data_IF_760128886943
#
_entry.id   IF_760128886943
#
_cell.length_a   1.000
_cell.length_b   1.000
_cell.length_c   1.000
_cell.angle_alpha   90.00
_cell.angle_beta   90.00
_cell.angle_gamma   90.00
#
_symmetry.space_group_name_H-M   'P 1'
#
loop_
_entity.id
_entity.type
_entity.pdbx_description
1 polymer ?
#
# COMPACT_ATOMS: atom_id res chain seq x y z
N UNK A 1 -32.32 11.32 15.36
CA UNK A 1 -31.44 12.21 13.92
C UNK A 1 -29.89 12.01 14.35
N UNK A 2 -29.34 13.70 14.94
CA UNK A 2 -28.06 13.49 15.20
C UNK A 2 -26.89 12.37 15.85
N UNK A 3 -27.61 11.53 16.82
CA UNK A 3 -26.34 10.64 17.39
C UNK A 3 -26.31 9.59 16.03
N UNK A 4 -27.11 9.26 14.95
CA UNK A 4 -27.08 8.04 14.70
C UNK A 4 -25.89 8.77 13.28
N UNK A 5 -25.88 9.56 12.87
CA UNK A 5 -24.93 10.69 11.71
C UNK A 5 -23.39 10.31 12.32
N UNK A 6 -23.41 10.88 13.87
CA UNK A 6 -22.23 11.06 14.77
C UNK A 6 -21.73 9.71 14.80
N UNK A 7 -22.61 8.43 14.89
CA UNK A 7 -21.85 7.01 14.90
C UNK A 7 -21.45 6.72 13.88
N UNK A 8 -22.06 6.69 12.65
CA UNK A 8 -21.77 6.67 10.90
C UNK A 8 -20.29 7.14 10.92
N UNK A 9 -20.57 8.42 11.16
CA UNK A 9 -18.81 8.98 10.82
C UNK A 9 -17.82 8.55 11.35
N UNK A 10 -17.79 8.01 12.66
CA UNK A 10 -17.26 7.39 13.41
C UNK A 10 -16.82 6.22 13.00
N UNK A 11 -17.64 5.21 12.53
CA UNK A 11 -17.74 3.98 11.89
C UNK A 11 -16.77 4.37 10.69
N UNK A 12 -16.98 5.02 9.44
CA UNK A 12 -16.55 5.72 8.43
C UNK A 12 -14.97 5.51 8.86
N UNK A 13 -14.77 6.52 9.47
CA UNK A 13 -13.04 6.67 9.87
C UNK A 13 -12.55 5.59 10.37
N UNK A 14 -12.73 5.05 11.05
CA UNK A 14 -12.49 3.64 10.96
C UNK A 14 -12.50 3.19 10.43
N UNK A 15 -13.26 2.67 8.71
CA UNK A 15 -12.83 2.09 7.79
C UNK A 15 -11.61 2.55 6.96
N UNK A 16 -11.99 3.77 6.86
CA UNK A 16 -10.59 4.72 6.58
C UNK A 16 -9.35 4.52 7.13
N UNK A 17 -9.07 4.14 8.16
CA UNK A 17 -7.81 4.23 8.79
C UNK A 17 -7.20 2.30 8.63
N UNK A 18 -8.20 1.78 8.41
CA UNK A 18 -8.42 0.06 7.93
C UNK A 18 -7.42 0.41 6.66
N UNK A 19 -8.04 0.75 5.68
CA UNK A 19 -7.75 0.92 4.42
C UNK A 19 -6.24 1.61 4.33
N UNK A 20 -6.05 2.64 4.80
CA UNK A 20 -4.46 3.25 4.66
C UNK A 20 -3.71 2.33 5.82
N UNK A 21 -4.04 1.55 6.38
CA UNK A 21 -3.11 0.39 6.85
C UNK A 21 -2.48 -0.66 5.98
N UNK A 22 -3.81 -1.16 5.38
CA UNK A 22 -3.63 -1.94 4.70
C UNK A 22 -2.70 -1.36 3.32
N UNK A 23 -2.80 -0.20 2.17
CA UNK A 23 -1.86 0.68 1.58
C UNK A 23 -0.27 0.38 2.44
N UNK A 24 0.00 0.89 3.26
CA UNK A 24 1.31 1.26 4.30
C UNK A 24 1.31 -0.10 4.50
N UNK A 25 0.75 -1.43 4.77
CA UNK A 25 0.69 -2.47 4.90
C UNK A 25 2.24 -2.77 3.60
N UNK A 26 0.97 -2.52 2.25
CA UNK A 26 1.78 -3.38 1.08
C UNK A 26 3.19 -2.48 0.56
N UNK A 27 2.92 -1.05 1.07
CA UNK A 27 4.03 -0.34 0.84
C UNK A 27 5.39 -1.06 1.55
N UNK A 28 5.15 -1.26 3.18
CA UNK A 28 6.17 -1.51 3.60
C UNK A 28 6.75 -3.12 3.06
N UNK A 29 5.84 -3.64 2.36
CA UNK A 29 6.24 -5.17 2.31
C UNK A 29 6.88 -5.03 0.66
N UNK A 30 6.59 -4.02 -0.15
CA UNK A 30 7.18 -4.04 -1.57
C UNK A 30 7.84 -2.96 -2.03
N UNK A 31 8.11 -1.94 -0.99
CA UNK A 31 8.97 -1.10 -1.48
C UNK A 31 9.78 -0.53 -0.35
N UNK A 32 9.75 -0.88 0.79
CA UNK A 32 10.04 -0.96 2.03
C UNK A 32 10.10 0.46 2.65
N UNK A 33 9.69 0.81 3.78
CA UNK A 33 9.62 2.34 4.56
C UNK A 33 10.50 2.11 5.52
N UNK A 34 11.60 3.27 5.77
CA UNK A 34 12.45 3.89 6.83
C UNK A 34 13.36 2.41 7.80
N UNK A 35 13.00 1.44 8.25
CA UNK A 35 13.99 0.47 8.93
C UNK A 35 13.08 -1.01 8.87
N UNK A 36 12.01 -0.95 7.88
CA UNK A 36 11.51 -2.77 7.59
C UNK A 36 11.31 -2.47 5.51
N UNK A 37 11.77 -3.29 5.08
CA UNK A 37 11.28 -3.86 3.84
C UNK A 37 11.96 -4.65 3.83
N UNK A 38 11.46 -5.44 1.93
CA UNK A 38 11.79 -6.22 1.53
C UNK A 38 13.41 -6.91 1.54
N UNK A 39 13.94 -8.04 1.84
CA UNK A 39 14.93 -8.79 1.65
C UNK A 39 15.91 -8.60 0.90
N UNK A 40 15.81 -8.37 -0.63
CA UNK A 40 16.36 -8.06 -1.33
C UNK A 40 16.67 -6.50 -1.28
N UNK A 41 16.33 -5.99 -0.59
CA UNK A 41 16.49 -3.92 -0.59
C UNK A 41 17.50 -3.55 0.00
N UNK A 42 18.45 -3.20 -0.67
CA UNK A 42 19.69 -2.46 0.08
C UNK A 42 19.17 -1.42 0.76
N UNK A 43 19.64 -1.00 1.64
CA UNK A 43 19.35 0.57 2.04
C UNK A 43 19.65 1.68 1.50
N UNK A 44 19.27 1.72 0.87
CA UNK A 44 18.62 3.51 0.20
C UNK A 44 18.91 4.55 0.85
N UNK A 45 20.17 5.12 0.52
CA UNK A 45 20.20 6.21 1.22
C UNK A 45 19.85 8.10 1.08
N UNK A 46 18.13 7.96 -0.42
CA UNK A 46 17.98 8.79 -0.62
C UNK A 46 16.38 8.15 -0.90
N UNK A 47 15.31 7.86 0.07
CA UNK A 47 14.11 7.96 -0.05
C UNK A 47 13.59 9.14 0.51
N UNK A 48 12.66 9.48 -0.28
CA UNK A 48 11.27 11.00 -0.10
C UNK A 48 10.96 10.15 1.44
N UNK A 49 10.47 11.55 2.01
CA UNK A 49 10.01 11.10 3.23
C UNK A 49 8.53 10.23 3.04
N UNK A 50 8.36 9.11 4.17
CA UNK A 50 7.08 8.47 3.86
C UNK A 50 5.88 9.38 4.02
N UNK A 51 4.94 9.73 3.17
CA UNK A 51 3.90 10.50 3.11
C UNK A 51 2.83 10.18 4.54
N UNK A 52 2.99 8.72 4.97
CA UNK A 52 1.84 8.36 5.91
C UNK A 52 2.95 7.52 6.87
N UNK A 53 4.18 8.06 7.28
CA UNK A 53 5.17 7.69 8.68
C UNK A 53 4.39 7.45 9.48
N UNK A 54 3.84 7.79 10.46
CA UNK A 54 2.88 7.82 11.18
C UNK A 54 2.29 6.26 11.44
N UNK A 55 1.40 5.48 10.04
CA UNK A 55 0.75 4.72 10.25
C UNK A 55 1.86 3.48 10.12
N UNK A 56 2.42 3.70 9.14
CA UNK A 56 4.10 2.80 8.76
C UNK A 56 4.69 2.40 10.12
N UNK A 57 5.24 3.63 10.23
CA UNK A 57 5.76 3.40 11.95
C UNK A 57 5.29 2.28 12.93
N UNK A 58 3.71 2.88 13.13
CA UNK A 58 2.98 1.58 13.95
C UNK A 58 3.00 0.24 13.27
N UNK A 59 3.09 0.16 11.94
CA UNK A 59 3.02 -1.32 11.28
C UNK A 59 4.54 -2.25 11.21
N UNK A 60 5.01 -1.22 11.01
CA UNK A 60 7.15 -1.65 11.54
C UNK A 60 7.26 -2.47 12.57
N UNK A 61 7.06 -1.10 13.38
CA UNK A 61 6.84 -2.13 15.31
C UNK A 61 6.23 -3.30 15.24
N UNK A 62 5.20 -3.69 14.39
CA UNK A 62 3.99 -4.85 14.68
C UNK A 62 5.01 -5.83 13.83
N UNK A 63 5.34 -5.44 12.72
CA UNK A 63 6.28 -6.56 12.14
C UNK A 63 7.46 -6.77 12.16
N UNK A 64 8.13 -5.98 13.38
CA UNK A 64 9.38 -6.40 13.73
C UNK A 64 9.15 -6.92 14.75
N UNK A 65 8.13 -7.16 15.49
CA UNK A 65 7.52 -7.81 16.74
C UNK A 65 7.52 -9.02 16.28
N UNK A 66 6.40 -9.27 15.42
CA UNK A 66 5.66 -10.21 14.90
C UNK A 66 7.13 -10.92 14.10
N UNK A 67 7.97 -10.54 14.45
CA UNK A 67 9.25 -11.52 13.66
C UNK A 67 10.09 -12.19 14.26
N UNK A 68 10.08 -11.25 15.53
CA UNK A 68 11.07 -12.18 17.02
C UNK A 68 10.34 -12.45 18.07
N UNK A 69 8.80 -12.49 18.09
CA UNK A 69 8.48 -13.13 19.30
C UNK A 69 7.60 -14.50 19.15
N UNK A 70 8.69 -14.85 20.12
CA UNK A 70 8.24 -16.62 20.49
C UNK A 70 6.85 -16.97 20.78
N UNK A 71 6.00 -15.85 21.62
CA UNK A 71 4.72 -16.46 22.14
C UNK A 71 3.10 -16.14 20.64
N UNK A 72 4.26 -16.04 19.13
CA UNK A 72 3.00 -15.56 18.31
C UNK A 72 2.03 -16.68 18.05
N UNK A 73 2.79 -17.83 17.92
CA UNK A 73 2.01 -18.99 17.26
C UNK A 73 0.84 -19.83 18.79
N UNK A 74 1.25 -19.65 19.68
CA UNK A 74 0.44 -20.22 21.09
C UNK A 74 -0.80 -18.99 21.47
N UNK A 75 -0.67 -17.82 20.60
CA UNK A 75 -2.00 -16.94 20.53
C UNK A 75 -1.74 -16.16 21.64
N UNK A 76 -0.51 -16.51 22.75
CA UNK A 76 -0.70 -15.13 23.99
C UNK A 76 -0.12 -14.08 24.03
N UNK A 77 -0.33 -13.06 22.85
CA UNK A 77 0.54 -11.65 22.92
C UNK A 77 -0.40 -11.38 21.43
N UNK A 78 -1.22 -10.01 22.50
CA UNK A 78 -2.09 -9.21 22.07
C UNK A 78 -1.18 -8.53 20.52
N UNK A 79 -0.25 -7.95 20.52
CA UNK A 79 0.47 -7.88 19.64
C UNK A 79 0.38 -8.06 17.84
N UNK A 80 0.96 -9.80 18.70
CA UNK A 80 1.02 -10.33 17.24
C UNK A 80 -0.65 -11.06 16.61
N UNK A 81 -1.44 -10.98 17.60
CA UNK A 81 -2.84 -10.73 17.42
C UNK A 81 -3.68 -9.89 16.65
N UNK A 82 -3.52 -8.77 16.58
CA UNK A 82 -3.25 -7.24 15.78
C UNK A 82 -2.47 -7.79 14.65
N UNK A 83 -1.44 -7.76 13.93
CA UNK A 83 -0.61 -8.11 12.96
C UNK A 83 -1.10 -9.57 12.50
N UNK A 84 -1.58 -10.30 12.90
CA UNK A 84 -2.53 -11.48 12.47
C UNK A 84 -4.18 -11.36 12.16
N UNK A 85 -4.61 -10.48 12.38
CA UNK A 85 -6.14 -9.49 12.11
C UNK A 85 -5.62 -8.88 10.47
N UNK A 86 -4.86 -7.97 10.48
CA UNK A 86 -3.89 -7.49 9.61
C UNK A 86 -3.48 -8.38 8.13
N UNK A 87 -2.84 -9.19 8.33
CA UNK A 87 -2.82 -10.05 7.52
C UNK A 87 -3.64 -10.95 6.65
N UNK A 88 -4.68 -11.52 7.80
CA UNK A 88 -6.06 -12.06 7.75
C UNK A 88 -6.74 -10.64 6.51
N UNK A 89 -7.07 -9.74 7.37
CA UNK A 89 -7.74 -8.75 6.29
C UNK A 89 -7.04 -8.43 4.94
N UNK A 90 -5.50 -8.42 4.97
CA UNK A 90 -5.24 -8.01 3.51
C UNK A 90 -5.24 -9.58 2.73
N UNK A 91 -5.20 -10.49 2.87
CA UNK A 91 -5.21 -11.66 2.04
C UNK A 91 -6.76 -11.76 1.38
N UNK A 92 -8.03 -11.03 2.12
CA UNK A 92 -9.08 -10.96 1.59
C UNK A 92 -9.50 -9.97 1.07
N UNK A 93 -8.58 -9.36 1.08
CA UNK A 93 -8.92 -7.99 -0.35
C UNK A 93 -7.70 -8.23 -1.09
N UNK A 94 -6.90 -8.68 -1.25
CA UNK A 94 -5.92 -9.40 -2.42
C UNK A 94 -6.51 -9.92 -3.23
N UNK A 95 -6.72 -9.37 -4.40
CA UNK A 95 -6.27 -10.26 -6.07
C UNK A 95 -5.71 -11.09 -6.29
N UNK A 96 -4.09 -10.87 -6.14
CA UNK A 96 -3.00 -11.40 -6.58
C UNK A 96 -2.03 -12.04 -5.56
N UNK A 97 -2.51 -13.04 -5.32
CA UNK A 97 -1.67 -13.97 -3.78
C UNK A 97 -0.43 -14.32 -4.06
N UNK A 98 -0.10 -14.95 -5.18
CA UNK A 98 0.99 -15.57 -5.93
C UNK A 98 2.15 -14.22 -6.24
N UNK A 99 1.62 -12.85 -6.47
CA UNK A 99 2.62 -12.20 -6.48
C UNK A 99 3.05 -11.09 -5.41
N UNK A 100 2.10 -11.64 -4.54
CA UNK A 100 1.87 -10.23 -3.13
C UNK A 100 3.25 -10.85 -2.41
N UNK A 101 3.95 -9.92 -2.27
CA UNK A 101 4.97 -9.83 -0.89
C UNK A 101 4.89 -9.12 0.19
N UNK A 102 3.03 -9.45 0.27
CA UNK A 102 2.32 -9.35 1.83
C UNK A 102 2.72 -10.52 2.45
N UNK A 103 3.26 -10.98 4.02
CA UNK A 103 3.51 -12.41 4.67
C UNK A 103 2.68 -12.80 4.77
N UNK A 104 2.31 -14.16 4.44
CA UNK A 104 1.66 -15.29 4.80
C UNK A 104 0.30 -14.25 3.75
N UNK A 105 0.14 -14.16 2.71
CA UNK A 105 -0.96 -13.46 1.83
C UNK A 105 -1.77 -14.74 1.30
N UNK A 106 -0.78 -15.42 0.98
CA UNK A 106 -1.12 -16.56 0.08
C UNK A 106 -1.52 -17.44 1.14
N UNK A 107 -0.83 -17.83 2.32
CA UNK A 107 -1.01 -19.31 2.72
C UNK A 107 -2.50 -18.60 3.40
N UNK A 108 -3.34 -17.58 3.91
CA UNK A 108 -4.62 -17.20 4.35
C UNK A 108 -5.46 -17.15 3.13
N UNK A 109 -5.46 -16.81 1.92
CA UNK A 109 -6.13 -17.22 0.90
C UNK A 109 -6.64 -18.77 0.46
N UNK A 110 -5.73 -19.52 0.87
CA UNK A 110 -5.44 -20.64 0.60
C UNK A 110 -6.76 -21.43 1.59
N UNK A 111 -6.27 -21.14 2.86
CA UNK A 111 -7.00 -21.22 4.05
C UNK A 111 -8.69 -20.91 3.88
N UNK A 112 -8.70 -19.67 3.55
CA UNK A 112 -10.27 -19.08 3.19
C UNK A 112 -10.73 -19.38 1.82
N UNK A 113 -10.34 -20.18 0.79
CA UNK A 113 -10.78 -20.58 0.22
C UNK A 113 -11.28 -22.17 0.18
N UNK A 114 -10.46 -23.07 1.78
CA UNK A 114 -10.80 -24.29 1.74
C UNK A 114 -12.24 -24.00 3.27
N UNK A 115 -12.07 -22.81 4.00
CA UNK A 115 -13.11 -23.20 4.91
C UNK A 115 -14.30 -22.09 4.35
N UNK A 116 -14.76 -22.31 3.14
CA UNK A 116 -15.85 -21.63 2.70
C UNK A 116 -17.32 -22.07 3.34
N UNK A 117 -17.19 -23.30 4.05
CA UNK A 117 -18.53 -23.75 4.76
C UNK A 117 -18.71 -22.67 5.92
N UNK A 118 -17.86 -22.03 6.73
CA UNK A 118 -17.94 -21.27 7.47
C UNK A 118 -17.56 -19.61 7.34
N UNK A 119 -17.92 -19.09 6.56
CA UNK A 119 -17.31 -17.48 6.53
C UNK A 119 -18.67 -16.57 7.35
N UNK A 120 -17.92 -16.22 8.28
CA UNK A 120 -18.42 -15.10 9.18
C UNK A 120 -19.24 -13.78 8.51
N UNK A 121 -20.68 -13.91 8.80
CA UNK A 121 -21.02 -12.78 7.81
C UNK A 121 -20.89 -11.64 7.97
N UNK A 122 -19.90 -11.46 9.40
CA UNK A 122 -19.39 -10.14 9.92
C UNK A 122 -18.30 -9.74 9.23
N UNK A 123 -17.36 -10.80 9.02
CA UNK A 123 -15.99 -10.47 8.62
C UNK A 123 -16.47 -10.27 6.92
N UNK A 124 -17.11 -10.65 6.47
CA UNK A 124 -17.39 -10.32 4.91
C UNK A 124 -17.91 -9.10 4.94
N UNK A 125 -18.91 -8.30 6.04
CA UNK A 125 -19.08 -7.14 5.83
C UNK A 125 -17.91 -5.90 6.20
N UNK A 126 -17.06 -6.43 6.87
CA UNK A 126 -15.89 -5.36 7.25
C UNK A 126 -15.06 -5.38 5.85
N UNK A 127 -14.43 -6.60 5.39
CA UNK A 127 -13.78 -6.60 4.08
C UNK A 127 -14.71 -5.64 2.86
N UNK A 128 -15.79 -5.70 2.83
CA UNK A 128 -16.98 -4.73 2.08
C UNK A 128 -16.97 -3.25 2.11
N UNK A 129 -16.32 -3.07 3.56
CA UNK A 129 -16.98 -1.85 4.17
C UNK A 129 -15.32 -0.60 3.91
N UNK A 130 -14.12 -1.98 3.84
CA UNK A 130 -12.99 -1.57 3.95
C UNK A 130 -12.50 -1.47 2.37
N UNK A 131 -12.58 -2.19 1.48
CA UNK A 131 -13.06 -1.91 0.48
C UNK A 131 -13.45 -0.62 -0.29
N UNK A 132 -14.89 -0.60 0.04
CA UNK A 132 -15.30 0.99 -0.26
C UNK A 132 -14.80 1.76 0.08
N UNK A 133 -14.33 1.96 1.61
CA UNK A 133 -13.91 3.13 2.22
C UNK A 133 -12.37 3.42 1.12
N UNK A 134 -11.50 2.69 0.52
CA UNK A 134 -10.23 2.64 -0.39
C UNK A 134 -10.56 2.95 -1.51
N UNK A 135 -11.80 2.30 -1.81
CA UNK A 135 -12.50 3.30 -3.32
C UNK A 135 -12.51 4.69 -3.15
N UNK A 136 -13.49 4.83 -2.27
CA UNK A 136 -13.76 6.23 -2.20
C UNK A 136 -12.33 7.45 -1.63
N UNK A 137 -11.59 6.92 -1.15
CA UNK A 137 -9.85 7.75 -0.66
C UNK A 137 -9.32 8.27 -2.49
N UNK A 138 -9.42 6.78 -2.96
CA UNK A 138 -8.75 7.02 -4.34
C UNK A 138 -9.53 7.88 -5.67
N UNK A 139 -10.43 8.04 -5.13
CA UNK A 139 -11.69 8.89 -5.87
C UNK A 139 -11.43 10.42 -5.65
N UNK A 140 -11.26 10.60 -4.02
CA UNK A 140 -11.25 11.82 -3.70
C UNK A 140 -10.01 12.35 -3.76
N UNK A 141 -8.68 12.28 -4.74
CA UNK A 141 -8.15 12.90 -4.91
C UNK A 141 -7.54 13.76 -6.17
N UNK A 142 -7.87 15.00 -6.25
CA UNK A 142 -7.72 15.73 -7.76
C UNK A 142 -6.92 14.90 -8.78
N UNK A 143 -7.57 14.55 -9.67
CA UNK A 143 -7.09 14.10 -11.10
C UNK A 143 -5.71 15.29 -11.34
N UNK A 144 -4.72 14.93 -11.22
CA UNK A 144 -3.93 15.63 -11.82
C UNK A 144 -3.92 16.53 -13.42
N UNK A 145 -3.44 17.37 -13.38
CA UNK A 145 -3.90 18.39 -14.80
C UNK A 145 -3.29 17.61 -15.59
N UNK A 146 -4.03 17.53 -17.24
CA UNK A 146 -3.32 17.17 -18.31
C UNK A 146 -2.18 18.15 -18.72
N UNK A 147 -1.02 17.34 -19.08
CA UNK A 147 -0.13 17.66 -19.28
C UNK A 147 -0.05 19.34 -20.24
N UNK A 148 0.31 19.86 -20.05
CA UNK A 148 0.66 21.62 -20.55
C UNK A 148 1.27 21.05 -22.01
N UNK A 149 0.24 21.62 -23.06
CA UNK A 149 0.65 21.99 -24.20
C UNK A 149 2.01 23.11 -24.34
N UNK A 150 2.77 22.37 -25.15
CA UNK A 150 3.96 23.12 -25.65
C UNK A 150 3.58 23.86 -26.80
N UNK A 151 3.08 25.15 -27.12
CA UNK A 151 2.89 26.47 -27.90
C UNK A 151 3.91 27.87 -27.32
N UNK A 152 4.82 27.60 -27.93
CA UNK A 152 5.82 28.32 -29.05
C UNK A 152 6.29 29.00 -29.62
N UNK A 153 7.26 29.79 -29.76
CA UNK A 153 7.91 30.55 -30.56
C UNK A 153 8.41 30.90 -31.55
N UNK A 154 8.41 31.29 -32.97
CA UNK A 154 8.80 31.14 -34.15
C UNK A 154 10.50 32.14 -34.38
N UNK A 155 11.04 31.27 -34.74
CA UNK A 155 11.94 32.36 -35.96
C UNK A 155 12.52 33.42 -35.86
N UNK A 156 13.60 33.71 -35.64
CA UNK A 156 14.32 34.38 -36.56
C UNK A 156 15.98 33.84 -37.24
N UNK A 157 15.61 34.09 -38.41
CA UNK A 157 16.56 33.18 -39.66
C UNK A 157 18.38 33.71 -39.59
N UNK A 158 19.16 33.06 -40.27
CA UNK A 158 20.40 33.36 -41.03
C UNK A 158 21.52 33.07 -40.18
N UNK A 159 22.71 31.85 -40.54
CA UNK A 159 23.51 32.27 -41.74
C UNK A 159 23.62 30.92 -42.00
N UNK A 160 24.04 30.41 -43.28
CA UNK A 160 24.51 29.05 -43.78
C UNK A 160 26.19 29.34 -43.83
N UNK A 161 27.13 28.15 -43.54
CA UNK A 161 28.16 27.95 -43.95
C UNK A 161 28.94 26.55 -44.22
N UNK A 162 29.18 26.29 -45.13
CA UNK A 162 29.83 24.87 -45.24
C UNK A 162 30.71 24.43 -44.51
N UNK A 163 31.46 23.43 -44.12
CA UNK A 163 32.29 21.84 -44.63
C UNK A 163 32.54 20.81 -44.35
N UNK A 164 32.72 20.43 -44.82
CA UNK A 164 32.65 18.36 -45.22
C UNK A 164 33.72 18.03 -44.45
N UNK A 165 33.40 16.92 -43.68
CA UNK A 165 34.71 15.58 -43.73
C UNK A 165 34.73 15.23 -42.47
N UNK A 166 34.95 13.73 -42.25
CA UNK A 166 35.62 12.95 -42.09
C UNK A 166 35.58 12.09 -40.69
N UNK A 167 35.97 10.84 -40.18
CA UNK A 167 37.08 9.84 -39.73
C UNK A 167 36.08 9.59 -38.59
N UNK A 168 35.70 8.91 -38.31
CA UNK A 168 36.17 7.05 -37.98
C UNK A 168 36.29 6.93 -36.12
N UNK A 169 35.60 5.89 -36.14
CA UNK A 169 35.24 5.15 -34.94
C UNK A 169 36.67 4.21 -34.59
N UNK A 170 37.18 3.99 -33.49
CA UNK A 170 37.25 3.05 -32.87
C UNK A 170 36.53 2.28 -32.31
#
# INVERSE_FOLDING_TARGET
RKKRTKRQKQEQSLYLQLSEAMECLVHICTEGCTSVGPYDMEPSKKKEPCSRFSTCQGLQLLIKHFAMCKKRVNGGCSRCKRMWQLLKLHASLCDQPHHCRVPLCRQFKLRMQQERKGDDGKWRLLVKKVLLAKTVSSLSLPKAAPPKEVKGFRALHSQASDCEGKVQCP
#
